data_IF_685783373582
#
_entry.id   IF_685783373582
#
_cell.length_a   1.000
_cell.length_b   1.000
_cell.length_c   1.000
_cell.angle_alpha   90.00
_cell.angle_beta   90.00
_cell.angle_gamma   90.00
#
_symmetry.space_group_name_H-M   'P 1'
#
loop_
_entity.id
_entity.type
_entity.pdbx_description
1 polymer ?
#
# COMPACT_ATOMS: atom_id res chain seq x y z
N UNK A 1 6.58 -4.45 11.64
CA UNK A 1 6.74 -3.73 10.40
C UNK A 1 6.29 -2.72 10.64
N UNK A 2 6.39 -1.47 9.75
CA UNK A 2 5.80 -0.19 8.91
C UNK A 2 5.52 -0.46 7.77
N UNK A 3 4.23 -0.56 7.34
CA UNK A 3 3.35 -0.79 6.31
C UNK A 3 3.03 1.25 5.60
N UNK A 4 3.15 1.63 4.62
CA UNK A 4 2.56 2.69 4.06
C UNK A 4 1.86 2.39 2.61
N UNK A 5 -0.06 2.51 2.99
CA UNK A 5 -0.60 2.44 1.81
C UNK A 5 -0.27 3.98 1.08
N UNK A 6 -0.22 3.95 -0.49
CA UNK A 6 -0.36 5.10 -1.18
C UNK A 6 -1.42 4.54 -2.11
N UNK A 7 -2.91 5.34 -2.17
CA UNK A 7 -3.71 5.19 -3.10
C UNK A 7 -3.97 6.39 -3.61
N UNK A 8 -4.34 6.01 -5.34
CA UNK A 8 -4.32 6.91 -6.30
C UNK A 8 -5.84 7.47 -6.36
N UNK A 9 -6.12 8.74 -6.24
CA UNK A 9 -7.04 9.27 -6.18
C UNK A 9 -7.61 10.13 -7.79
N UNK A 10 -6.24 10.26 -8.82
CA UNK A 10 -6.55 10.94 -10.14
C UNK A 10 -7.36 10.84 -10.79
N UNK A 11 -7.45 11.64 -12.23
CA UNK A 11 -8.04 11.71 -13.12
C UNK A 11 -8.11 10.47 -13.96
N UNK A 12 -7.31 9.57 -14.32
CA UNK A 12 -7.13 7.97 -14.85
C UNK A 12 -7.82 6.90 -14.06
N UNK A 13 -8.23 7.24 -12.56
CA UNK A 13 -8.54 5.99 -11.78
C UNK A 13 -10.43 6.17 -12.02
N UNK A 14 -11.40 5.46 -12.57
CA UNK A 14 -12.47 5.12 -12.42
C UNK A 14 -12.69 5.44 -10.84
N UNK A 15 -14.57 6.07 -10.63
CA UNK A 15 -14.69 5.72 -9.54
C UNK A 15 -14.98 4.74 -8.67
N UNK A 16 -15.80 3.92 -10.03
CA UNK A 16 -15.66 2.15 -8.85
C UNK A 16 -14.39 1.69 -8.65
N UNK A 17 -12.93 1.64 -9.57
CA UNK A 17 -11.89 1.54 -9.10
C UNK A 17 -11.47 2.14 -8.30
N UNK A 18 -11.75 3.23 -8.06
CA UNK A 18 -11.14 4.10 -6.39
C UNK A 18 -12.26 3.56 -4.94
N UNK A 19 -13.35 3.18 -5.60
CA UNK A 19 -14.03 2.04 -4.54
C UNK A 19 -13.32 0.78 -4.37
N UNK A 20 -13.14 0.32 -5.36
CA UNK A 20 -12.49 -1.14 -5.18
C UNK A 20 -10.84 -0.96 -4.40
N UNK A 21 -10.49 -0.12 -4.56
CA UNK A 21 -9.06 0.22 -4.18
C UNK A 21 -9.34 0.31 -2.32
N UNK A 22 -10.37 1.50 -2.14
CA UNK A 22 -10.51 1.54 -0.74
C UNK A 22 -11.09 0.03 -0.04
N UNK A 23 -11.76 -0.73 -0.62
CA UNK A 23 -12.24 -2.03 -0.19
C UNK A 23 -10.82 -2.70 0.27
N UNK A 24 -10.21 -2.89 -1.16
CA UNK A 24 -8.64 -3.11 -0.92
C UNK A 24 -8.26 -2.92 0.64
N UNK A 25 -7.69 -1.64 0.86
CA UNK A 25 -7.01 -1.01 1.48
C UNK A 25 -7.77 -1.63 2.92
N UNK A 26 -8.77 -1.72 2.93
CA UNK A 26 -9.09 -2.02 4.09
C UNK A 26 -9.49 -3.38 4.38
N UNK A 27 -9.20 -4.24 3.85
CA UNK A 27 -9.33 -5.15 4.31
C UNK A 27 -7.43 -5.74 4.16
N UNK A 28 -7.03 -4.83 4.22
CA UNK A 28 -5.32 -5.12 4.24
C UNK A 28 -4.59 -4.61 5.15
N UNK A 29 -5.61 -3.34 5.92
CA UNK A 29 -5.28 -2.94 7.39
C UNK A 29 -5.84 -4.03 8.19
N UNK A 30 -7.35 -4.67 7.54
CA UNK A 30 -7.58 -5.26 9.15
C UNK A 30 -6.13 -6.71 9.33
N UNK A 31 -5.96 -7.06 8.28
CA UNK A 31 -4.88 -7.76 8.16
C UNK A 31 -3.59 -7.58 8.93
N UNK A 32 -3.45 -6.28 8.30
CA UNK A 32 -1.73 -5.34 8.64
C UNK A 32 -1.74 -5.21 10.24
N UNK A 33 -2.70 -4.82 11.02
CA UNK A 33 -3.14 -4.16 12.36
C UNK A 33 -3.07 -5.45 13.00
N UNK A 34 -3.40 -6.57 13.07
CA UNK A 34 -4.20 -7.65 13.40
C UNK A 34 -2.65 -8.18 13.71
N UNK A 35 -1.91 -7.64 13.30
CA UNK A 35 -0.14 -8.48 13.52
C UNK A 35 0.76 -7.38 14.77
N UNK A 36 0.07 -6.61 15.10
CA UNK A 36 0.99 -5.29 15.48
C UNK A 36 2.09 -4.21 15.37
N UNK A 37 1.46 -4.48 13.65
CA UNK A 37 2.18 -3.43 12.78
C UNK A 37 1.90 -2.09 13.11
N UNK A 38 2.69 -1.37 12.45
CA UNK A 38 2.32 0.39 12.18
C UNK A 38 1.92 0.92 10.35
N UNK A 39 0.50 1.34 10.52
CA UNK A 39 0.47 1.70 9.32
C UNK A 39 0.62 3.31 9.23
N UNK A 40 0.44 3.66 7.61
CA UNK A 40 0.15 4.93 6.92
C UNK A 40 -0.77 5.23 5.77
N UNK A 41 -1.29 6.16 5.85
CA UNK A 41 -2.19 6.36 4.31
C UNK A 41 -1.79 7.49 3.83
N UNK A 42 -1.75 7.38 2.45
CA UNK A 42 -1.40 8.59 1.35
C UNK A 42 -2.31 8.90 0.19
N UNK A 43 -2.85 9.74 0.42
CA UNK A 43 -3.75 9.79 -0.81
C UNK A 43 -3.32 11.09 -1.68
N UNK A 44 -3.04 10.51 -3.09
CA UNK A 44 -2.43 11.59 -3.75
C UNK A 44 -3.33 11.22 -5.73
N UNK A 45 -2.96 12.80 -6.16
CA UNK A 45 -3.61 13.13 -7.67
C UNK A 45 -2.51 13.91 -7.77
N UNK A 46 -2.91 15.63 -8.09
CA UNK A 46 -1.91 16.15 -8.51
C UNK A 46 -1.00 16.73 -7.26
N UNK A 47 -1.82 16.49 -6.34
CA UNK A 47 -0.35 16.30 -4.90
C UNK A 47 -0.71 14.79 -4.33
N UNK A 48 0.00 15.16 -3.44
CA UNK A 48 0.01 14.16 -2.33
C UNK A 48 -0.49 14.19 -0.80
N UNK A 49 -0.96 14.07 -0.05
CA UNK A 49 -0.91 14.44 1.28
C UNK A 49 -1.27 12.97 2.19
N UNK A 50 -0.67 13.05 3.18
CA UNK A 50 -0.55 11.84 4.82
C UNK A 50 -1.78 12.11 5.09
N UNK A 51 -2.75 10.83 5.08
CA UNK A 51 -4.14 10.80 6.29
C UNK A 51 -4.29 9.82 7.20
N UNK A 52 -3.15 9.21 7.38
CA UNK A 52 -2.85 8.86 8.51
C UNK A 52 -1.05 8.26 8.74
N UNK A 53 -0.74 8.78 10.08
CA UNK A 53 0.75 8.75 9.86
C UNK A 53 0.92 7.70 10.56
N UNK A 54 2.31 6.92 10.81
CA UNK A 54 3.09 5.23 11.18
C UNK A 54 2.49 5.59 12.68
N UNK A 55 1.46 4.78 12.72
CA UNK A 55 1.02 4.24 13.56
C UNK A 55 0.15 4.94 14.60
N UNK A 56 -0.29 6.08 14.47
CA UNK A 56 -1.36 7.10 14.62
C UNK A 56 -2.74 6.33 15.41
N UNK A 57 -2.90 5.48 14.95
CA UNK A 57 -4.53 4.77 15.80
C UNK A 57 -3.60 3.57 15.96
N UNK A 58 -4.21 2.54 16.75
CA UNK A 58 -3.79 1.00 17.80
C UNK A 58 -4.71 0.01 16.76
N UNK A 59 -5.81 0.50 16.52
CA UNK A 59 -7.08 -0.31 16.00
C UNK A 59 -7.12 -0.14 14.26
N UNK A 60 -7.51 -1.40 13.41
CA UNK A 60 -7.46 -1.22 12.20
C UNK A 60 -9.34 -0.59 12.01
N UNK A 61 -10.00 -0.66 13.14
CA UNK A 61 -11.29 -0.02 12.91
C UNK A 61 -10.86 1.78 12.59
N UNK A 62 -10.08 2.36 13.58
CA UNK A 62 -9.50 3.67 13.15
C UNK A 62 -9.51 4.28 11.58
N UNK A 63 -8.39 3.02 11.39
CA UNK A 63 -7.44 3.31 9.80
C UNK A 63 -9.13 3.40 8.96
N UNK A 64 -9.78 2.41 8.98
CA UNK A 64 -11.03 1.75 8.14
C UNK A 64 -11.83 2.98 8.12
N UNK A 65 -11.69 3.71 9.58
CA UNK A 65 -12.65 5.17 8.92
C UNK A 65 -12.27 6.22 8.09
N UNK A 66 -10.49 6.29 8.19
CA UNK A 66 -9.95 7.27 7.51
C UNK A 66 -10.34 6.59 5.97
N UNK A 67 -9.92 5.78 5.76
CA UNK A 67 -10.08 5.11 4.36
C UNK A 67 -11.40 5.30 3.71
N UNK A 68 -12.54 4.65 4.53
CA UNK A 68 -13.89 5.48 4.07
C UNK A 68 -14.10 6.80 3.84
N UNK A 69 -13.72 7.66 4.57
CA UNK A 69 -13.44 9.33 4.23
C UNK A 69 -13.42 9.80 3.21
N UNK A 70 -11.93 8.71 2.36
CA UNK A 70 -11.32 8.96 1.12
C UNK A 70 -12.39 9.65 0.36
N UNK A 71 -11.86 10.97 -0.61
CA UNK A 71 -12.62 11.19 -1.89
C UNK A 71 -11.86 11.35 -2.88
N UNK A 72 -12.03 10.74 -4.07
CA UNK A 72 -11.43 10.68 -5.07
C UNK A 72 -11.24 12.08 -5.55
N UNK A 73 -9.91 12.67 -5.73
CA UNK A 73 -10.14 13.97 -5.86
C UNK A 73 -9.86 14.14 -7.46
N UNK A 74 -9.72 13.38 -8.53
CA UNK A 74 -9.70 13.63 -9.83
C UNK A 74 -7.95 14.48 -9.81
N UNK A 75 -8.20 14.61 -11.49
CA UNK A 75 -6.76 15.71 -11.70
C UNK A 75 -5.56 15.26 -12.15
N UNK A 76 -4.42 15.44 -11.97
CA UNK A 76 -2.90 14.77 -12.74
C UNK A 76 -3.02 13.79 -11.51
N UNK A 77 -2.12 12.72 -12.40
CA UNK A 77 -1.39 11.52 -11.68
C UNK A 77 0.06 11.61 -11.41
N UNK A 78 0.35 12.06 -9.97
CA UNK A 78 1.51 12.26 -9.72
C UNK A 78 2.28 11.46 -8.69
N UNK A 79 2.00 10.22 -9.37
CA UNK A 79 3.01 9.01 -8.76
C UNK A 79 4.32 9.41 -7.57
N UNK A 80 4.90 10.32 -8.40
CA UNK A 80 6.35 10.92 -7.83
C UNK A 80 6.54 11.88 -6.76
N UNK A 81 5.22 12.62 -6.55
CA UNK A 81 4.97 13.03 -5.10
C UNK A 81 4.49 12.62 -4.22
N UNK A 82 3.66 11.81 -4.74
CA UNK A 82 3.57 10.36 -3.43
C UNK A 82 4.22 9.54 -3.11
N UNK A 83 5.74 9.32 -3.48
CA UNK A 83 6.74 8.61 -2.97
C UNK A 83 7.96 9.93 -2.63
N UNK A 84 7.95 11.13 -2.99
CA UNK A 84 8.33 11.86 -2.05
C UNK A 84 8.17 12.07 -0.76
N UNK A 85 6.29 12.57 -0.56
CA UNK A 85 5.45 12.42 0.88
C UNK A 85 5.97 11.14 1.59
N UNK A 86 5.65 9.74 1.04
CA UNK A 86 6.31 8.93 1.55
C UNK A 86 7.91 8.66 2.33
N UNK A 87 8.63 9.05 1.59
CA UNK A 87 10.19 9.65 2.17
C UNK A 87 10.13 10.29 3.41
N UNK A 88 9.61 11.23 3.12
CA UNK A 88 9.87 12.90 3.71
C UNK A 88 9.04 13.06 5.14
N UNK A 89 7.94 13.01 4.95
CA UNK A 89 6.88 12.46 5.96
C UNK A 89 6.15 11.34 6.83
N UNK A 90 6.30 10.12 6.31
CA UNK A 90 6.23 8.62 6.74
C UNK A 90 7.00 8.07 7.50
N UNK A 91 8.45 7.80 6.19
CA UNK A 91 9.32 6.60 6.74
C UNK A 91 10.38 7.63 7.85
N UNK A 92 10.52 8.70 7.49
CA UNK A 92 11.05 9.37 8.53
C UNK A 92 11.17 9.44 9.61
N UNK A 93 9.59 9.36 10.17
CA UNK A 93 9.20 8.66 11.45
C UNK A 93 9.21 7.16 11.79
N UNK A 94 9.53 6.54 10.57
CA UNK A 94 9.95 4.94 10.73
C UNK A 94 10.53 4.15 11.99
N UNK A 95 10.55 3.30 12.60
CA UNK A 95 11.18 2.30 13.58
C UNK A 95 12.29 1.81 12.69
N UNK A 96 14.06 2.42 13.47
CA UNK A 96 15.39 1.96 12.73
C UNK A 96 15.15 0.32 12.21
N UNK A 97 14.89 -0.25 13.49
CA UNK A 97 14.76 -1.67 13.19
C UNK A 97 13.04 -2.07 12.36
N UNK A 98 12.57 -2.00 12.39
CA UNK A 98 11.29 -2.00 11.45
C UNK A 98 11.70 -2.70 9.95
N UNK A 99 10.85 -3.97 9.61
CA UNK A 99 10.86 -3.93 8.16
C UNK A 99 9.87 -2.60 7.71
N UNK A 100 10.72 -2.21 6.85
CA UNK A 100 9.56 -0.98 5.95
C UNK A 100 9.14 -1.30 4.17
N UNK A 101 7.57 -0.73 4.58
CA UNK A 101 7.13 -1.49 2.90
C UNK A 101 6.32 -0.38 2.71
N UNK A 102 6.51 0.13 1.06
CA UNK A 102 5.28 1.24 0.41
C UNK A 102 4.82 0.40 -0.28
N UNK A 103 3.35 0.00 -0.16
CA UNK A 103 2.11 -0.66 -0.98
C UNK A 103 1.46 0.64 -1.89
N UNK A 104 1.72 0.41 -3.33
CA UNK A 104 1.32 1.34 -4.12
C UNK A 104 0.77 0.89 -5.10
N UNK A 105 -1.00 1.56 -4.73
CA UNK A 105 -2.36 1.14 -5.66
C UNK A 105 -2.42 2.28 -6.84
N UNK A 106 -2.03 1.70 -7.72
CA UNK A 106 -2.55 2.86 -8.71
C UNK A 106 -2.06 1.95 -10.54
N UNK A 107 -2.84 2.66 -11.55
CA UNK A 107 -3.02 2.14 -12.91
C UNK A 107 -1.22 2.53 -13.43
N UNK A 108 -0.40 3.09 -12.99
CA UNK A 108 1.13 2.97 -13.52
C UNK A 108 1.37 4.13 -14.41
N UNK A 109 -0.21 5.03 -14.36
CA UNK A 109 0.21 5.94 -15.78
C UNK A 109 0.68 7.23 -14.75
N UNK A 110 2.04 8.00 -15.45
CA UNK A 110 2.03 9.31 -14.83
C UNK A 110 1.16 10.52 -15.98
N UNK A 111 1.41 11.30 -15.41
CA UNK A 111 1.11 12.53 -16.08
C UNK A 111 2.42 13.29 -16.79
N UNK A 112 2.08 13.44 -17.70
CA UNK A 112 3.58 14.54 -18.50
C UNK A 112 3.81 15.52 -17.78
N UNK A 113 5.39 15.71 -17.20
CA UNK A 113 5.66 16.53 -16.34
C UNK A 113 6.17 15.92 -15.17
N UNK A 114 6.07 14.82 -14.60
CA UNK A 114 6.13 13.72 -13.80
C UNK A 114 7.49 13.20 -13.61
N UNK A 115 8.14 13.23 -12.43
CA UNK A 115 9.75 12.46 -12.11
C UNK A 115 9.58 11.21 -12.86
N UNK A 116 10.33 10.82 -13.52
CA UNK A 116 10.17 9.03 -13.66
C UNK A 116 10.13 8.01 -11.94
N UNK A 117 9.53 7.43 -12.60
CA UNK A 117 8.78 6.07 -11.44
C UNK A 117 10.33 5.84 -11.07
N UNK A 118 11.76 5.29 -11.48
CA UNK A 118 12.51 4.77 -11.19
C UNK A 118 13.09 5.62 -10.58
N UNK A 119 13.26 7.04 -10.77
CA UNK A 119 13.75 8.52 -9.92
C UNK A 119 13.33 8.19 -8.50
N UNK A 120 12.00 8.66 -8.76
CA UNK A 120 11.47 8.92 -7.48
C UNK A 120 11.16 7.68 -6.33
N UNK A 121 11.18 6.41 -6.86
CA UNK A 121 11.04 5.82 -5.90
C UNK A 121 12.62 5.01 -5.25
N UNK A 122 13.92 5.63 -5.73
CA UNK A 122 15.40 5.51 -5.54
C UNK A 122 15.49 5.87 -3.98
N UNK A 123 15.10 6.98 -3.58
CA UNK A 123 15.12 7.47 -2.23
C UNK A 123 14.62 6.24 -0.68
N UNK A 124 13.26 5.84 -1.51
CA UNK A 124 12.93 4.59 -0.77
C UNK A 124 13.53 4.00 -0.75
N UNK A 125 13.97 3.01 -1.70
CA UNK A 125 14.72 1.55 -1.96
C UNK A 125 16.69 2.05 -1.18
N UNK A 126 16.85 3.19 -1.25
CA UNK A 126 17.88 3.66 -0.15
C UNK A 126 17.90 3.50 0.94
N UNK A 127 16.53 4.26 1.68
CA UNK A 127 16.10 3.84 2.77
C UNK A 127 15.77 2.49 3.58
N UNK A 128 16.28 1.39 2.81
CA UNK A 128 15.81 0.02 2.63
C UNK A 128 13.88 -0.35 2.75
N UNK A 129 13.33 0.62 2.20
CA UNK A 129 11.94 0.59 2.24
C UNK A 129 11.66 -0.41 1.03
N UNK A 130 10.75 -1.38 1.16
CA UNK A 130 10.65 -2.38 0.02
C UNK A 130 9.21 -1.50 -0.82
N UNK A 131 9.21 -1.51 -1.96
CA UNK A 131 7.98 -0.84 -2.95
C UNK A 131 7.32 -1.77 -3.61
N UNK A 132 5.92 -2.21 -2.94
CA UNK A 132 5.08 -2.97 -3.85
C UNK A 132 4.09 -2.05 -4.98
N UNK A 133 3.83 -3.01 -5.90
CA UNK A 133 3.12 -1.80 -6.83
C UNK A 133 1.71 -2.95 -6.81
N UNK A 134 0.82 -2.14 -6.63
CA UNK A 134 -0.69 -3.18 -6.88
C UNK A 134 -1.27 -2.58 -8.26
N UNK A 135 -1.40 -2.81 -9.54
CA UNK A 135 -1.93 -2.21 -10.63
C UNK A 135 -3.55 -2.54 -10.42
N UNK A 136 -4.13 -1.42 -10.07
CA UNK A 136 -5.55 -1.12 -10.39
C UNK A 136 -6.30 -0.82 -11.74
N UNK A 137 -7.31 -0.81 -12.37
CA UNK A 137 -7.72 -0.91 -13.38
C UNK A 137 -7.58 -1.41 -14.86
N UNK A 138 -8.30 -1.18 -15.71
CA UNK A 138 -7.99 -1.78 -16.74
C UNK A 138 -7.40 -1.18 -17.66
N UNK A 139 -6.51 -0.07 -17.51
CA UNK A 139 -5.33 0.66 -18.24
C UNK A 139 -4.00 0.39 -17.62
N UNK A 140 -3.81 -0.84 -16.95
CA UNK A 140 -2.37 -0.90 -15.64
C UNK A 140 -1.59 -0.45 -16.54
N UNK A 141 -0.31 0.46 -16.52
CA UNK A 141 0.86 0.05 -17.15
C UNK A 141 1.88 -0.88 -16.31
N UNK A 142 1.58 -1.83 -16.43
CA UNK A 142 2.45 -2.96 -15.51
C UNK A 142 3.98 -3.11 -15.68
N UNK A 143 4.45 -2.28 -17.04
CA UNK A 143 5.94 -2.20 -17.74
C UNK A 143 6.59 -0.77 -16.50
N UNK A 144 5.60 -0.19 -16.41
CA UNK A 144 5.90 1.24 -15.59
C UNK A 144 5.84 1.24 -14.06
N UNK A 145 4.65 0.36 -13.33
CA UNK A 145 4.92 0.37 -12.39
C UNK A 145 6.54 -0.99 -11.53
N UNK A 146 6.83 -1.69 -12.77
CA UNK A 146 8.14 -2.55 -12.57
C UNK A 146 9.35 -1.48 -12.73
N UNK A 147 9.24 -0.05 -12.96
CA UNK A 147 10.40 1.05 -12.96
C UNK A 147 10.07 1.05 -11.56
N UNK A 148 9.19 1.25 -10.99
CA UNK A 148 8.91 2.31 -9.69
C UNK A 148 9.47 1.08 -8.38
N UNK A 149 9.07 -0.69 -8.58
CA UNK A 149 9.51 -1.48 -7.35
C UNK A 149 10.87 -2.02 -7.77
N UNK A 150 11.20 -1.99 -9.02
CA UNK A 150 12.77 -2.57 -9.70
C UNK A 150 12.67 -4.18 -9.81
N UNK A 151 11.51 -4.78 -9.17
CA UNK A 151 11.49 -6.15 -9.38
C UNK A 151 9.78 -6.63 -9.84
N UNK A 152 10.10 -7.61 -11.15
CA UNK A 152 8.68 -8.05 -11.51
C UNK A 152 7.74 -8.87 -10.25
N UNK A 153 8.27 -9.24 -9.26
CA UNK A 153 7.70 -9.93 -8.14
C UNK A 153 7.14 -9.11 -7.51
N UNK A 154 7.35 -7.72 -7.56
CA UNK A 154 6.90 -6.34 -6.53
C UNK A 154 5.40 -5.69 -7.29
N UNK A 155 5.27 -6.31 -8.10
CA UNK A 155 4.16 -6.28 -9.40
C UNK A 155 3.17 -7.02 -9.27
N UNK A 156 1.89 -6.99 -8.31
CA UNK A 156 0.76 -7.42 -8.40
C UNK A 156 0.03 -6.62 -9.25
N UNK A 157 -0.55 -7.55 -10.02
CA UNK A 157 -1.73 -7.14 -11.53
C UNK A 157 -3.38 -7.75 -10.39
N UNK A 158 -4.01 -6.47 -10.05
CA UNK A 158 -5.43 -7.34 -9.36
C UNK A 158 -6.26 -6.93 -10.51
N UNK A 159 -7.04 -8.33 -10.70
CA UNK A 159 -8.16 -8.12 -11.65
C UNK A 159 -8.83 -8.66 -11.00
N UNK A 160 -9.28 -9.39 -9.85
CA UNK A 160 -9.89 -9.35 -8.61
C UNK A 160 -9.53 -9.40 -7.22
N UNK A 161 -10.45 -8.49 -6.52
CA UNK A 161 -9.74 -8.16 -4.88
C UNK A 161 -9.83 -9.25 -3.66
N UNK A 162 -10.69 -10.47 -4.48
CA UNK A 162 -11.08 -11.61 -3.28
C UNK A 162 -9.93 -12.53 -3.42
N UNK A 163 -10.30 -12.69 -5.37
CA UNK A 163 -8.72 -13.68 -5.50
C UNK A 163 -7.22 -13.30 -5.36
N UNK A 164 -7.04 -12.28 -5.33
CA UNK A 164 -5.55 -11.53 -5.36
C UNK A 164 -5.13 -10.88 -3.47
N UNK A 165 -6.46 -10.44 -2.89
CA UNK A 165 -5.90 -10.46 -1.45
C UNK A 165 -4.69 -11.33 -1.10
N UNK A 166 -5.05 -12.30 -0.83
CA UNK A 166 -3.92 -13.90 -0.49
C UNK A 166 -2.69 -13.18 -0.78
N UNK A 167 -2.73 -13.31 -1.67
CA UNK A 167 -1.48 -12.92 -2.92
C UNK A 167 -0.54 -11.77 -2.18
N UNK A 168 -1.55 -10.81 -2.12
CA UNK A 168 -0.85 -8.92 -1.64
C UNK A 168 -0.71 -9.33 -0.56
N UNK A 169 -1.74 -10.06 0.66
CA UNK A 169 -1.13 -9.92 1.72
C UNK A 169 0.46 -10.63 1.83
N UNK A 170 0.43 -11.81 1.23
CA UNK A 170 1.64 -12.81 1.19
C UNK A 170 3.15 -11.81 1.03
N UNK A 171 2.86 -11.53 -0.31
CA UNK A 171 3.94 -10.55 -0.96
C UNK A 171 4.51 -9.13 0.30
N UNK A 172 3.02 -8.52 1.02
CA UNK A 172 3.52 -7.57 1.95
C UNK A 172 4.37 -8.31 2.98
N UNK A 173 4.29 -9.46 3.66
CA UNK A 173 4.95 -10.21 4.48
C UNK A 173 5.93 -11.57 4.14
N UNK A 174 6.33 -10.92 2.84
CA UNK A 174 7.79 -11.89 2.19
C UNK A 174 8.77 -10.86 2.43
N UNK A 175 9.26 -11.31 3.99
CA UNK A 175 10.39 -11.03 4.22
C UNK A 175 11.65 -11.63 5.16
N UNK A 176 12.89 -11.58 4.48
CA UNK A 176 13.78 -12.15 4.69
C UNK A 176 14.17 -12.48 6.48
N UNK A 177 13.35 -12.01 6.91
CA UNK A 177 13.49 -11.63 8.62
C UNK A 177 12.12 -12.44 8.99
N UNK A 178 12.12 -13.43 8.81
CA UNK A 178 10.78 -13.89 9.05
C UNK A 178 9.18 -13.23 9.61
N UNK A 179 9.21 -12.01 8.89
CA UNK A 179 7.47 -11.29 9.02
C UNK A 179 6.45 -12.54 8.43
N UNK A 180 6.72 -13.23 7.65
CA UNK A 180 5.73 -14.22 7.59
C UNK A 180 5.27 -15.15 8.21
N UNK A 181 6.37 -15.72 9.09
CA UNK A 181 6.51 -16.93 9.81
C UNK A 181 5.28 -16.35 11.03
N UNK A 182 5.52 -15.17 11.47
CA UNK A 182 4.52 -14.50 12.59
C UNK A 182 3.17 -14.20 11.87
N UNK A 183 2.82 -13.98 9.98
CA UNK A 183 1.73 -13.96 9.90
C UNK A 183 1.00 -14.97 9.99
N UNK A 184 1.72 -15.99 10.26
CA UNK A 184 0.94 -17.25 9.40
C UNK A 184 0.44 -17.89 10.89
N UNK A 185 1.41 -17.37 11.78
CA UNK A 185 0.63 -18.20 12.97
C UNK A 185 -0.16 -17.16 13.76
N UNK A 186 -0.34 -16.11 13.60
CA UNK A 186 -1.83 -15.30 13.95
C UNK A 186 -3.05 -15.71 13.29
N UNK A 187 -2.77 -15.88 11.81
CA UNK A 187 -3.65 -16.94 10.89
C UNK A 187 -4.50 -17.99 11.59
N UNK A 188 -3.27 -18.81 12.01
CA UNK A 188 -3.70 -20.12 12.38
C UNK A 188 -4.20 -19.82 14.01
N UNK A 189 -3.97 -19.18 15.03
CA UNK A 189 -4.84 -18.88 15.78
C UNK A 189 -5.87 -18.21 15.92
N UNK A 190 -6.25 -17.44 14.93
CA UNK A 190 -7.50 -17.24 14.77
C UNK A 190 -8.48 -17.93 13.95
N UNK A 191 -8.32 -19.04 13.18
CA UNK A 191 -8.46 -19.76 12.54
C UNK A 191 -9.52 -20.75 14.14
N UNK A 192 -8.49 -21.21 15.03
CA UNK A 192 -8.88 -22.27 16.16
C UNK A 192 -9.77 -21.31 16.81
N UNK A 193 -9.20 -20.31 17.36
CA UNK A 193 -10.68 -19.38 18.34
C UNK A 193 -11.82 -19.19 17.80
N UNK A 194 -11.66 -19.03 16.47
CA UNK A 194 -12.50 -19.54 15.79
C UNK A 194 -13.99 -20.93 15.91
N UNK A 195 -12.99 -22.08 15.67
CA UNK A 195 -13.55 -23.40 15.67
C UNK A 195 -13.55 -23.75 17.35
N UNK A 196 -13.61 -22.92 18.65
CA UNK A 196 -13.70 -23.42 20.05
C UNK A 196 -14.93 -22.24 20.28
N UNK A 197 -15.27 -21.51 19.38
CA UNK A 197 -16.72 -20.89 19.64
C UNK A 197 -17.70 -21.30 19.28
N UNK A 198 -17.83 -22.22 18.30
CA UNK A 198 -18.90 -23.50 17.61
C UNK A 198 -18.97 -24.53 18.11
#
# INVERSE_FOLDING_TARGET
>A
MDVAFIMDSSGSIKRAEFYEERLLVKKLVEQVTATGNREALILFGSSASVKAQLGQYNTAEKYIEVVQKLRKKNGRTRIDRALDVAVDEVFSSARPYAYKIVVVLSDGVQSKGAKSLRESSRPLRQANVRVLAVGIGTGMAKNRLRLMTGSDDDVVDVKDIEGHLQYIITNIYRNPCGALRKYQLVKFLQRRRIRSEN
#
